data_IF_438241169287
#
_entry.id   IF_438241169287
#
_cell.length_a   1.000
_cell.length_b   1.000
_cell.length_c   1.000
_cell.angle_alpha   90.00
_cell.angle_beta   90.00
_cell.angle_gamma   90.00
#
_symmetry.space_group_name_H-M   'P 1'
#
loop_
_entity.id
_entity.type
_entity.pdbx_description
1 polymer ?
#
# COMPACT_ATOMS: atom_id res chain seq x y z
N UNK A 1 -16.89 -0.53 14.95
CA UNK A 1 -16.75 -1.21 13.97
C UNK A 1 -14.99 -1.47 13.74
N UNK A 2 -14.09 -1.54 13.79
CA UNK A 2 -12.58 -1.42 13.58
C UNK A 2 -12.42 -1.13 12.24
N UNK A 3 -11.45 -0.55 11.67
CA UNK A 3 -10.88 -0.02 10.04
C UNK A 3 -10.83 -1.47 9.59
N UNK A 4 -10.19 -2.39 10.46
CA UNK A 4 -9.76 -3.91 9.41
C UNK A 4 -11.75 -4.56 8.90
N UNK A 5 -12.65 -4.61 10.05
CA UNK A 5 -14.07 -4.51 9.85
C UNK A 5 -14.51 -4.14 8.60
N UNK A 6 -14.37 -2.40 8.11
CA UNK A 6 -14.41 -1.46 7.54
C UNK A 6 -14.15 -2.16 6.22
N UNK A 7 -12.38 -2.71 6.15
CA UNK A 7 -12.02 -3.16 5.00
C UNK A 7 -13.14 -4.71 4.57
N UNK A 8 -13.23 -5.74 5.38
CA UNK A 8 -13.73 -6.80 5.26
C UNK A 8 -14.85 -6.66 4.42
N UNK A 9 -15.86 -5.49 5.22
CA UNK A 9 -17.46 -5.03 4.46
C UNK A 9 -17.16 -4.63 3.12
N UNK A 10 -15.98 -3.63 2.96
CA UNK A 10 -15.96 -3.39 1.78
C UNK A 10 -15.56 -4.35 0.56
N UNK A 11 -14.88 -5.35 0.97
CA UNK A 11 -14.14 -5.96 0.48
C UNK A 11 -14.85 -7.89 -0.29
N UNK A 12 -16.28 -7.64 0.38
CA UNK A 12 -16.98 -8.34 -0.32
C UNK A 12 -18.42 -8.17 -0.45
N UNK A 13 -17.96 -6.72 -0.97
CA UNK A 13 -19.09 -6.27 -1.72
C UNK A 13 -18.57 -6.37 -3.20
N UNK A 14 -19.63 -6.96 -4.26
CA UNK A 14 -19.04 -7.02 -5.48
C UNK A 14 -18.95 -5.66 -5.81
N UNK A 15 -19.73 -4.61 -5.84
CA UNK A 15 -19.83 -3.72 -6.56
C UNK A 15 -18.51 -2.75 -6.10
N UNK A 16 -17.50 -3.24 -5.27
CA UNK A 16 -16.19 -2.23 -5.03
C UNK A 16 -15.27 -2.71 -5.70
N UNK A 17 -14.98 -3.99 -6.18
CA UNK A 17 -14.23 -4.64 -6.86
C UNK A 17 -13.77 -4.00 -7.94
N UNK A 18 -12.15 -3.53 -8.15
CA UNK A 18 -11.84 -3.11 -9.17
C UNK A 18 -11.05 -3.49 -10.11
N UNK A 19 -10.80 -3.15 -11.04
CA UNK A 19 -9.67 -3.95 -11.87
C UNK A 19 -8.52 -3.56 -11.81
N UNK A 20 -7.92 -4.62 -11.24
CA UNK A 20 -6.46 -4.44 -10.61
C UNK A 20 -5.53 -3.67 -11.81
N UNK A 21 -5.29 -3.71 -13.15
CA UNK A 21 -4.55 -3.18 -14.15
C UNK A 21 -4.92 -2.13 -14.02
N UNK A 22 -6.50 -1.15 -14.16
CA UNK A 22 -6.67 0.00 -14.34
C UNK A 22 -6.35 0.61 -13.05
N UNK A 23 -6.05 0.21 -11.46
CA UNK A 23 -5.87 0.60 -10.70
C UNK A 23 -4.71 0.46 -9.53
N UNK A 24 -3.99 -0.64 -10.00
CA UNK A 24 -2.75 -0.88 -9.38
C UNK A 24 -1.80 -0.01 -8.63
N UNK A 25 -0.92 -0.86 -7.95
CA UNK A 25 0.25 0.43 -6.85
C UNK A 25 1.27 0.32 -8.22
N UNK A 26 1.61 1.25 -8.72
CA UNK A 26 2.70 1.78 -9.47
C UNK A 26 4.12 2.00 -8.29
N UNK A 27 4.22 2.33 -7.40
CA UNK A 27 5.51 2.76 -6.71
C UNK A 27 5.23 3.00 -5.36
N UNK A 28 5.94 2.52 -4.29
CA UNK A 28 5.86 3.34 -3.01
C UNK A 28 7.33 3.41 -2.65
N UNK A 29 7.56 4.42 -1.71
CA UNK A 29 8.35 4.64 -1.19
C UNK A 29 8.38 5.03 0.30
N UNK A 30 9.42 4.59 1.14
CA UNK A 30 9.93 4.81 2.35
C UNK A 30 10.51 6.07 2.67
N UNK A 31 8.80 6.94 3.78
CA UNK A 31 9.49 8.21 4.27
C UNK A 31 10.05 8.41 5.48
N UNK A 32 10.46 7.41 5.96
CA UNK A 32 10.74 7.25 7.62
C UNK A 32 9.99 7.21 8.43
N UNK A 33 10.15 6.72 9.50
CA UNK A 33 9.04 6.33 10.55
C UNK A 33 7.44 5.51 10.74
N UNK A 34 7.70 4.50 9.74
CA UNK A 34 6.62 3.58 8.68
C UNK A 34 5.78 4.15 8.47
N UNK A 35 6.22 5.80 7.42
CA UNK A 35 5.36 6.17 6.62
C UNK A 35 5.67 5.99 4.91
N UNK A 36 4.61 5.94 4.39
CA UNK A 36 4.46 5.28 3.26
C UNK A 36 4.31 6.28 2.13
N UNK A 37 4.79 6.99 1.09
CA UNK A 37 4.15 7.66 -0.34
C UNK A 37 3.39 6.39 -1.37
N UNK A 38 2.37 6.46 -2.05
CA UNK A 38 2.03 5.52 -2.56
C UNK A 38 1.67 5.94 -3.80
N UNK A 39 2.08 5.24 -5.31
CA UNK A 39 1.27 6.02 -6.26
C UNK A 39 0.15 5.06 -6.78
N UNK A 40 -0.44 5.31 -7.21
CA UNK A 40 -2.10 4.40 -7.90
C UNK A 40 -2.25 4.81 -8.95
N UNK A 41 -2.59 3.87 -10.25
CA UNK A 41 -2.92 4.23 -11.45
C UNK A 41 -4.21 4.64 -11.35
N UNK A 42 -4.21 5.73 -11.88
CA UNK A 42 -6.09 6.20 -12.30
C UNK A 42 -5.99 6.22 -14.16
N UNK A 43 -6.97 5.71 -14.46
CA UNK A 43 -7.68 6.45 -16.51
C UNK A 43 -6.84 7.36 -16.39
N UNK A 44 -5.80 7.94 -16.95
CA UNK A 44 -4.95 8.95 -17.70
C UNK A 44 -4.26 9.90 -16.58
N UNK A 45 -4.57 9.31 -15.39
CA UNK A 45 -3.43 10.05 -14.60
C UNK A 45 -2.85 8.88 -13.41
N UNK A 46 -2.40 9.90 -12.26
CA UNK A 46 -1.70 8.94 -11.02
C UNK A 46 -2.56 10.24 -9.77
N UNK A 47 -2.72 8.90 -8.65
CA UNK A 47 -2.98 9.47 -7.42
C UNK A 47 -2.17 8.61 -6.50
N UNK A 48 -1.50 9.90 -5.44
CA UNK A 48 -0.42 9.92 -4.47
C UNK A 48 -0.88 9.99 -2.98
N UNK A 49 -0.46 8.96 -2.14
CA UNK A 49 -0.87 9.27 -0.71
C UNK A 49 -0.04 9.37 0.24
N UNK A 50 -0.15 9.81 0.90
CA UNK A 50 0.96 9.27 2.05
C UNK A 50 0.12 8.68 3.23
N UNK A 51 0.50 7.44 4.31
CA UNK A 51 -0.14 6.82 4.64
C UNK A 51 0.97 6.53 6.06
N UNK A 52 0.47 6.61 7.09
CA UNK A 52 0.70 6.25 8.22
C UNK A 52 0.90 4.98 8.37
N UNK A 53 1.84 3.41 8.22
CA UNK A 53 1.30 2.11 8.28
C UNK A 53 1.11 1.57 9.76
N UNK A 54 1.87 1.95 10.43
CA UNK A 54 2.19 1.68 11.76
C UNK A 54 0.67 1.14 12.56
N UNK A 55 -0.18 2.01 12.97
CA UNK A 55 -1.27 2.01 13.56
C UNK A 55 -2.42 0.96 13.13
N UNK A 56 -2.31 1.38 11.38
CA UNK A 56 -3.25 0.48 11.14
C UNK A 56 -2.98 -0.85 10.63
N UNK A 57 -1.81 -1.10 10.17
CA UNK A 57 -1.35 -2.84 9.58
C UNK A 57 -0.44 -3.34 11.12
N UNK A 58 0.30 -2.96 11.81
CA UNK A 58 0.66 -3.70 12.62
C UNK A 58 0.30 -3.50 13.87
N UNK A 59 -0.64 -2.52 14.85
CA UNK A 59 -1.37 -2.05 15.87
C UNK A 59 -3.09 -2.36 15.61
N UNK A 60 -3.07 -2.59 14.42
CA UNK A 60 -4.70 -2.91 14.62
C UNK A 60 -4.72 -4.34 14.07
N UNK A 61 -4.03 -4.91 13.15
CA UNK A 61 -4.44 -6.05 12.68
C UNK A 61 -4.45 -7.58 13.63
N UNK A 62 -5.99 -7.72 13.54
CA UNK A 62 -6.25 -8.54 14.77
C UNK A 62 -5.60 -10.13 14.74
N UNK A 63 -4.75 -10.50 13.23
CA UNK A 63 -3.95 -11.68 13.10
C UNK A 63 -2.43 -11.39 13.76
N UNK A 64 -2.14 -10.05 14.00
CA UNK A 64 -0.49 -10.04 14.34
C UNK A 64 0.15 -10.14 12.77
N UNK A 65 -0.23 -10.46 11.23
CA UNK A 65 0.62 -10.79 10.55
C UNK A 65 1.66 -10.11 9.97
N UNK A 66 1.72 -8.38 10.37
CA UNK A 66 2.68 -7.67 10.20
C UNK A 66 3.59 -7.37 11.10
N UNK A 67 3.50 -8.51 11.91
CA UNK A 67 3.96 -8.10 13.27
C UNK A 67 5.50 -7.87 13.35
N UNK A 68 6.50 -8.80 12.35
CA UNK A 68 7.71 -8.70 11.72
C UNK A 68 8.20 -7.48 10.70
N UNK A 69 7.40 -6.45 10.85
CA UNK A 69 7.12 -5.19 10.27
C UNK A 69 7.38 -3.94 11.14
N UNK A 70 7.69 -4.35 13.15
CA UNK A 70 7.92 -3.48 13.84
C UNK A 70 9.14 -3.40 13.40
N UNK A 71 10.17 -3.98 12.86
CA UNK A 71 11.83 -3.99 12.84
C UNK A 71 11.53 -2.65 11.32
N UNK A 72 12.20 -1.66 11.54
CA UNK A 72 12.13 -0.56 10.72
C UNK A 72 13.32 -1.05 9.71
N UNK A 73 14.09 -1.59 9.93
CA UNK A 73 15.18 -1.88 8.71
C UNK A 73 14.34 -2.97 7.94
N UNK A 74 13.49 -4.02 8.27
CA UNK A 74 12.83 -5.01 7.43
C UNK A 74 11.76 -4.18 6.90
N UNK A 75 11.05 -2.97 7.26
CA UNK A 75 10.33 -2.41 7.08
C UNK A 75 10.28 -1.24 6.15
N UNK A 76 11.80 -0.90 5.68
CA UNK A 76 12.83 -0.06 4.74
C UNK A 76 12.23 -0.47 3.66
N UNK A 77 12.77 -2.02 3.14
CA UNK A 77 12.05 -2.83 2.35
C UNK A 77 11.43 -2.83 1.54
N UNK A 78 10.62 -2.02 1.72
CA UNK A 78 9.29 -2.63 1.11
C UNK A 78 9.53 -2.07 -0.41
N UNK A 79 8.95 -2.78 -0.90
CA UNK A 79 8.70 -2.83 -2.62
C UNK A 79 7.02 -2.36 -3.21
N UNK A 80 6.94 -1.48 -4.31
CA UNK A 80 5.70 -1.37 -4.42
C UNK A 80 5.50 -1.57 -6.30
N UNK A 81 5.09 -2.30 -6.58
CA UNK A 81 4.82 -2.55 -8.03
C UNK A 81 3.77 -3.46 -8.15
N UNK A 82 2.63 -2.94 -8.47
CA UNK A 82 1.67 -3.70 -8.51
C UNK A 82 0.56 -4.07 -7.14
N UNK A 83 1.52 -4.56 -5.94
CA UNK A 83 0.78 -4.61 -4.47
C UNK A 83 1.98 -4.50 -3.70
N UNK A 84 1.69 -4.10 -2.98
CA UNK A 84 2.97 -3.56 -1.63
C UNK A 84 3.66 -5.09 -1.22
N UNK A 85 4.67 -5.40 -1.14
CA UNK A 85 5.54 -6.55 -0.82
C UNK A 85 6.87 -6.08 -0.05
N UNK A 86 7.05 -6.86 0.73
CA UNK A 86 8.33 -7.31 1.72
C UNK A 86 8.77 -8.21 1.27
N UNK A 87 9.71 -8.72 0.47
CA UNK A 87 10.73 -9.72 -0.04
C UNK A 87 11.19 -10.72 1.11
N UNK A 88 11.57 -11.58 0.99
CA UNK A 88 12.40 -12.59 2.35
C UNK A 88 13.93 -11.72 2.49
N UNK A 89 13.85 -11.27 3.97
CA UNK A 89 15.11 -10.42 3.89
C UNK A 89 16.37 -11.03 3.78
N UNK A 90 16.25 -12.24 3.82
CA UNK A 90 17.75 -12.76 3.67
C UNK A 90 18.48 -13.33 2.16
N UNK A 91 17.03 -13.65 1.67
CA UNK A 91 16.67 -14.48 -0.12
C UNK A 91 16.57 -13.49 -1.17
N UNK A 92 15.92 -12.13 -0.69
CA UNK A 92 15.25 -11.58 -1.39
C UNK A 92 14.09 -12.05 -2.39
N UNK A 93 13.82 -13.40 -2.04
CA UNK A 93 12.97 -13.69 -2.36
C UNK A 93 11.52 -13.39 -2.11
N UNK A 94 10.15 -14.30 -2.87
CA UNK A 94 8.97 -14.03 -3.09
C UNK A 94 8.43 -15.44 -2.14
N UNK A 95 8.73 -16.08 -1.39
CA UNK A 95 8.41 -16.65 -0.69
C UNK A 95 7.56 -16.56 0.33
N UNK A 96 7.27 -17.64 1.86
CA UNK A 96 6.35 -17.41 2.36
C UNK A 96 6.99 -16.84 3.50
N UNK A 97 7.82 -16.11 3.59
CA UNK A 97 8.18 -15.13 4.43
C UNK A 97 8.16 -14.42 3.94
N UNK A 98 7.63 -14.24 2.63
CA UNK A 98 7.32 -12.59 2.05
C UNK A 98 6.14 -11.94 2.58
N UNK A 99 5.88 -11.03 2.76
CA UNK A 99 4.68 -10.57 3.35
C UNK A 99 3.89 -9.34 1.94
N UNK A 100 2.91 -9.52 1.88
CA UNK A 100 2.48 -8.87 0.47
C UNK A 100 0.81 -8.15 0.94
N UNK A 101 0.52 -7.15 0.45
CA UNK A 101 -0.74 -6.84 0.44
C UNK A 101 -1.43 -6.38 -1.10
N UNK A 102 -2.62 -6.53 -1.16
CA UNK A 102 -3.47 -6.45 -2.36
C UNK A 102 -3.08 -5.03 -2.50
N UNK A 103 -3.44 -4.37 -4.37
CA UNK A 103 -3.44 -2.90 -4.16
C UNK A 103 -4.98 -2.32 -3.81
N UNK A 104 -5.90 -3.28 -4.07
CA UNK A 104 -6.84 -3.17 -3.37
C UNK A 104 -7.48 -2.65 -2.09
N UNK A 105 -6.71 -3.18 -1.16
CA UNK A 105 -6.79 -3.31 0.45
C UNK A 105 -5.67 -2.09 0.73
N UNK A 106 -4.32 -1.80 0.33
CA UNK A 106 -3.98 -0.44 0.00
C UNK A 106 -4.55 0.62 -0.04
N UNK A 107 -5.06 0.56 -1.40
CA UNK A 107 -5.79 1.62 -1.83
C UNK A 107 -6.89 2.03 -1.39
N UNK A 108 -7.45 1.45 -0.23
CA UNK A 108 -9.02 1.54 0.55
C UNK A 108 -8.53 2.02 1.91
N UNK A 109 -6.94 1.52 2.31
CA UNK A 109 -7.03 2.01 3.63
C UNK A 109 -6.57 4.36 3.30
N UNK A 110 -5.75 3.75 1.99
CA UNK A 110 -4.81 5.46 1.35
C UNK A 110 -6.31 5.92 1.51
N UNK A 111 -7.41 6.01 0.75
CA UNK A 111 -8.29 6.89 0.78
C UNK A 111 -8.91 7.20 1.82
N UNK A 112 -9.59 6.12 3.24
CA UNK A 112 -9.91 6.43 4.15
C UNK A 112 -9.09 6.90 5.42
N UNK A 113 -7.78 6.56 4.94
CA UNK A 113 -6.87 7.10 6.58
C UNK A 113 -5.69 8.18 5.56
N UNK A 114 -5.73 7.68 4.81
CA UNK A 114 -4.18 8.32 4.43
C UNK A 114 -4.57 10.09 3.81
N UNK A 115 -3.47 10.65 3.35
CA UNK A 115 -3.46 11.77 3.05
C UNK A 115 -3.30 12.14 1.73
N UNK A 116 -4.20 12.31 0.66
CA UNK A 116 -3.58 12.32 -0.56
C UNK A 116 -3.14 13.97 -1.19
N UNK A 117 -1.96 13.61 -1.74
CA UNK A 117 -0.92 14.74 -2.08
C UNK A 117 -1.51 15.24 -3.05
N UNK A 118 -1.39 14.45 -3.91
CA UNK A 118 -1.44 15.33 -5.41
C UNK A 118 -2.71 14.67 -6.31
N UNK A 119 -3.53 15.15 -6.83
CA UNK A 119 -4.66 14.38 -8.10
C UNK A 119 -4.33 15.57 -9.25
N UNK A 120 -4.94 15.29 -10.44
CA UNK A 120 -4.91 16.65 -11.50
C UNK A 120 -4.21 15.38 -12.62
N UNK A 121 -3.97 16.13 -14.32
CA UNK A 121 -3.40 16.06 -15.10
C UNK A 121 -1.72 15.98 -15.03
N UNK A 122 -0.88 14.99 -14.78
CA UNK A 122 0.52 15.02 -14.78
C UNK A 122 0.76 14.18 -15.97
N UNK A 123 2.24 14.50 -16.27
CA UNK A 123 3.45 13.44 -16.59
C UNK A 123 3.21 12.32 -15.81
N UNK A 124 2.51 10.92 -16.11
CA UNK A 124 2.57 10.26 -15.25
C UNK A 124 4.19 9.78 -14.82
N UNK A 125 4.66 9.07 -15.82
CA UNK A 125 6.00 8.22 -16.27
C UNK A 125 7.27 10.01 -15.29
N UNK A 126 6.95 10.84 -15.12
CA UNK A 126 7.92 12.26 -14.98
C UNK A 126 7.59 12.60 -13.78
N UNK A 127 6.49 11.79 -13.00
CA UNK A 127 5.97 11.76 -11.18
C UNK A 127 6.60 11.16 -10.62
N UNK A 128 6.62 9.64 -11.26
CA UNK A 128 7.07 8.52 -11.10
C UNK A 128 8.54 8.28 -10.68
N UNK A 129 9.40 9.12 -11.84
CA UNK A 129 10.96 9.29 -11.68
C UNK A 129 11.04 10.14 -10.98
N UNK A 130 10.90 11.25 -10.68
CA UNK A 130 11.27 12.41 -9.53
C UNK A 130 10.90 11.85 -8.47
N UNK A 131 10.10 10.95 -7.73
CA UNK A 131 10.28 10.84 -6.67
C UNK A 131 11.07 10.10 -5.94
#
# INVERSE_FOLDING_TARGET
>A
MTKWQEWNQFANDERNWRDADEHGLLKADYLGDYRLRLWFEEELDVSIYELDFYPLFVEENPGGVFEVLKDKKRFSLVNGEYSLVWLNPDTGAYDEQAIDIAPECIRFFCEKYGTKIKSGSYNRDAEIAMA
#
